data_IF_155259175719
#
_entry.id   IF_155259175719
#
_cell.length_a   1.000
_cell.length_b   1.000
_cell.length_c   1.000
_cell.angle_alpha   90.00
_cell.angle_beta   90.00
_cell.angle_gamma   90.00
#
_symmetry.space_group_name_H-M   'P 1'
#
loop_
_entity.id
_entity.type
_entity.pdbx_description
1 polymer ?
#
# COMPACT_ATOMS: atom_id res chain seq x y z
N UNK A 1 41.99 -19.71 39.30
CA UNK A 1 40.93 -20.14 37.69
C UNK A 1 39.54 -20.22 37.84
N UNK A 2 38.92 -19.42 39.12
CA UNK A 2 37.81 -19.61 38.81
C UNK A 2 36.97 -18.02 38.63
N UNK A 3 38.05 -16.93 38.00
CA UNK A 3 37.10 -15.72 38.12
C UNK A 3 37.93 -15.40 36.54
N UNK A 4 38.09 -15.77 35.78
CA UNK A 4 38.91 -15.33 34.71
C UNK A 4 38.06 -16.77 33.48
N UNK A 5 37.40 -17.72 34.18
CA UNK A 5 36.75 -18.46 33.46
C UNK A 5 35.00 -18.25 33.72
N UNK A 6 34.83 -17.80 34.64
CA UNK A 6 33.64 -16.89 34.74
C UNK A 6 33.43 -15.44 33.95
N UNK A 7 34.09 -14.72 33.46
CA UNK A 7 34.54 -13.61 32.71
C UNK A 7 34.53 -13.81 31.37
N UNK A 8 35.06 -14.89 31.05
CA UNK A 8 35.01 -15.18 29.32
C UNK A 8 33.32 -16.00 28.93
N UNK A 9 32.63 -16.67 29.72
CA UNK A 9 31.05 -17.57 29.67
C UNK A 9 30.51 -16.08 29.38
N UNK A 10 30.66 -14.65 30.80
CA UNK A 10 29.97 -14.03 30.50
C UNK A 10 29.72 -12.81 29.05
N UNK A 11 30.92 -12.69 28.47
CA UNK A 11 31.28 -12.06 27.65
C UNK A 11 30.52 -13.10 26.38
N UNK A 12 30.85 -13.86 26.15
CA UNK A 12 30.37 -14.57 25.35
C UNK A 12 29.26 -15.02 25.13
N UNK A 13 27.84 -14.54 26.39
CA UNK A 13 26.51 -15.30 26.55
C UNK A 13 25.88 -13.56 26.28
N UNK A 14 26.93 -12.16 26.47
CA UNK A 14 26.51 -10.86 26.11
C UNK A 14 26.72 -10.66 24.99
N UNK A 15 27.67 -11.18 24.22
CA UNK A 15 27.87 -11.21 22.43
C UNK A 15 26.50 -12.02 22.11
N UNK A 16 26.71 -13.12 22.37
CA UNK A 16 25.50 -13.88 21.62
C UNK A 16 23.74 -13.11 21.58
N UNK A 17 23.65 -12.63 23.05
CA UNK A 17 22.08 -12.16 22.90
C UNK A 17 22.32 -10.48 22.29
N UNK A 18 23.38 -10.07 21.68
CA UNK A 18 23.61 -8.78 20.78
C UNK A 18 23.71 -9.23 19.27
N UNK A 19 24.10 -10.39 18.77
CA UNK A 19 23.71 -11.28 17.55
C UNK A 19 22.31 -11.24 17.39
N UNK A 20 21.93 -11.60 18.64
CA UNK A 20 20.43 -11.90 18.51
C UNK A 20 19.43 -10.67 18.53
N UNK A 21 19.66 -10.02 19.09
CA UNK A 21 19.19 -8.17 18.85
C UNK A 21 19.36 -8.14 17.62
N UNK A 22 20.15 -8.06 17.28
CA UNK A 22 20.51 -7.45 15.65
C UNK A 22 20.02 -8.29 14.58
N UNK A 23 19.94 -9.27 15.09
CA UNK A 23 18.97 -10.47 13.89
C UNK A 23 17.67 -9.98 13.77
N UNK A 24 17.36 -9.87 15.07
CA UNK A 24 15.75 -9.58 15.27
C UNK A 24 15.54 -7.94 14.68
N UNK A 25 16.29 -7.26 14.60
CA UNK A 25 15.92 -5.28 14.43
C UNK A 25 16.11 -5.46 13.27
N UNK A 26 17.06 -6.29 12.70
CA UNK A 26 16.75 -6.54 10.87
C UNK A 26 16.20 -7.24 10.56
N UNK A 27 15.65 -7.96 11.06
CA UNK A 27 14.11 -8.55 10.46
C UNK A 27 12.79 -7.57 10.72
N UNK A 28 12.91 -7.09 11.72
CA UNK A 28 12.09 -5.90 12.40
C UNK A 28 12.00 -4.67 11.33
N UNK A 29 13.02 -4.19 10.82
CA UNK A 29 13.26 -3.16 9.45
C UNK A 29 13.09 -3.65 8.38
N UNK A 30 13.56 -4.82 8.48
CA UNK A 30 12.63 -5.23 6.40
C UNK A 30 11.15 -5.57 6.41
N UNK A 31 10.52 -5.91 7.80
CA UNK A 31 9.59 -5.85 7.64
C UNK A 31 8.82 -4.42 7.52
N UNK A 32 9.38 -3.67 8.09
CA UNK A 32 8.43 -2.27 8.22
C UNK A 32 9.08 -1.77 6.71
N UNK A 33 10.12 -2.14 6.15
CA UNK A 33 10.36 -1.98 4.31
C UNK A 33 9.00 -2.34 3.94
N UNK A 34 8.77 -3.86 3.78
CA UNK A 34 7.26 -4.39 3.23
C UNK A 34 6.30 -3.68 3.73
N UNK A 35 6.31 -3.02 5.21
CA UNK A 35 4.89 -2.42 5.47
C UNK A 35 4.71 -1.03 4.53
N UNK A 36 6.04 -0.30 4.50
CA UNK A 36 5.82 0.56 3.71
C UNK A 36 4.95 0.47 2.14
N UNK A 37 6.17 -0.71 1.26
CA UNK A 37 5.14 -1.01 0.14
C UNK A 37 3.78 -1.44 0.06
N UNK A 38 3.80 -2.38 1.15
CA UNK A 38 1.67 -2.73 1.34
C UNK A 38 1.07 -0.97 1.54
N UNK A 39 1.55 -0.14 2.30
CA UNK A 39 0.99 0.79 2.59
C UNK A 39 0.96 2.19 1.07
N UNK A 40 1.77 2.18 0.40
CA UNK A 40 1.96 3.05 -0.63
C UNK A 40 0.56 2.43 -1.59
N UNK A 41 0.84 0.93 -2.01
CA UNK A 41 -0.01 0.54 -2.85
C UNK A 41 -1.16 0.46 -2.69
N UNK A 42 -1.92 0.50 -1.24
CA UNK A 42 -3.51 0.83 -0.44
C UNK A 42 -3.37 1.76 -0.48
N UNK A 43 -2.82 2.97 -0.72
CA UNK A 43 -3.22 4.69 -0.56
C UNK A 43 -3.19 4.78 -2.20
N UNK A 44 -2.50 4.55 -3.53
CA UNK A 44 -2.75 4.54 -4.68
C UNK A 44 -3.80 3.82 -4.93
N UNK A 45 -4.55 2.73 -4.80
CA UNK A 45 -6.07 2.21 -4.78
C UNK A 45 -7.09 3.05 -4.32
N UNK A 46 -6.74 3.12 -2.74
CA UNK A 46 -7.69 4.55 -2.01
C UNK A 46 -7.90 5.51 -3.05
N UNK A 47 -6.75 6.26 -4.04
CA UNK A 47 -6.89 7.76 -4.64
C UNK A 47 -7.89 7.15 -5.67
N UNK A 48 -7.04 6.56 -6.45
CA UNK A 48 -8.22 5.62 -7.72
C UNK A 48 -9.57 5.22 -7.17
N UNK A 49 -9.94 5.08 -6.20
CA UNK A 49 -11.55 5.07 -5.89
C UNK A 49 -12.36 6.03 -5.53
N UNK A 50 -11.64 6.99 -4.93
CA UNK A 50 -11.89 8.40 -4.64
C UNK A 50 -12.20 8.81 -6.19
N UNK A 51 -11.30 8.90 -7.14
CA UNK A 51 -11.64 9.99 -7.91
C UNK A 51 -12.90 8.92 -8.78
N UNK A 52 -12.48 7.74 -9.16
CA UNK A 52 -13.14 6.68 -9.06
C UNK A 52 -14.79 7.32 -8.90
N UNK A 53 -15.03 7.62 -7.55
CA UNK A 53 -16.51 7.59 -7.11
C UNK A 53 -16.84 9.11 -7.31
N UNK A 54 -16.03 10.30 -7.55
CA UNK A 54 -16.00 11.47 -8.00
C UNK A 54 -16.57 11.68 -9.27
N UNK A 55 -15.51 11.40 -10.45
CA UNK A 55 -16.10 11.27 -11.68
C UNK A 55 -17.52 10.37 -11.97
N UNK A 56 -18.11 9.28 -10.86
CA UNK A 56 -19.11 8.55 -11.14
C UNK A 56 -20.49 9.22 -10.48
N UNK A 57 -20.35 10.00 -9.03
CA UNK A 57 -21.23 10.50 -8.77
C UNK A 57 -22.25 11.03 -9.44
N UNK A 58 -22.45 11.57 -10.30
CA UNK A 58 -23.65 11.63 -11.20
C UNK A 58 -24.45 10.48 -12.17
N UNK A 59 -23.83 9.66 -11.62
CA UNK A 59 -24.79 8.95 -12.44
C UNK A 59 -25.26 7.82 -11.86
N UNK A 60 -26.54 7.52 -11.89
CA UNK A 60 -27.38 7.14 -11.01
C UNK A 60 -27.30 5.14 -11.33
N UNK A 61 -25.98 4.99 -11.25
CA UNK A 61 -25.33 3.32 -11.94
C UNK A 61 -26.16 2.13 -10.79
N UNK A 62 -26.33 2.49 -9.34
CA UNK A 62 -26.79 1.60 -8.41
C UNK A 62 -28.44 1.52 -9.16
N UNK A 63 -28.96 2.91 -9.33
CA UNK A 63 -30.14 2.15 -9.68
C UNK A 63 -30.66 1.56 -11.31
N UNK A 64 -29.32 1.88 -12.33
CA UNK A 64 -29.58 0.98 -13.40
C UNK A 64 -29.27 -0.13 -13.02
N UNK A 65 -28.55 -0.61 -12.35
CA UNK A 65 -27.50 -2.22 -11.83
C UNK A 65 -29.36 -2.63 -11.53
N UNK A 66 -29.87 -2.02 -10.82
CA UNK A 66 -31.07 -2.90 -9.84
C UNK A 66 -32.03 -3.09 -11.09
N UNK A 67 -32.01 -1.97 -11.87
CA UNK A 67 -33.54 -2.33 -13.38
C UNK A 67 -32.77 -3.69 -13.96
N UNK A 68 -31.06 -4.00 -13.87
CA UNK A 68 -30.59 -4.68 -15.10
C UNK A 68 -31.51 -6.15 -14.89
N UNK A 69 -30.95 -6.36 -13.27
CA UNK A 69 -31.27 -7.44 -12.52
C UNK A 69 -32.93 -7.69 -12.81
N UNK A 70 -33.89 -6.76 -12.52
CA UNK A 70 -35.01 -6.91 -12.91
C UNK A 70 -35.65 -7.42 -14.35
N UNK A 71 -34.68 -6.90 -15.76
CA UNK A 71 -34.94 -6.97 -16.84
C UNK A 71 -34.37 -8.17 -16.87
N UNK A 72 -33.42 -8.88 -16.15
CA UNK A 72 -32.91 -10.06 -16.50
C UNK A 72 -34.24 -11.23 -16.17
N UNK A 73 -34.83 -11.17 -14.69
CA UNK A 73 -35.72 -11.90 -14.13
C UNK A 73 -36.80 -12.18 -15.37
N UNK A 74 -37.43 -10.47 -15.90
CA UNK A 74 -38.50 -10.65 -16.68
C UNK A 74 -38.11 -11.42 -17.61
N UNK A 75 -36.52 -11.18 -18.53
CA UNK A 75 -36.27 -11.40 -19.83
C UNK A 75 -35.99 -13.35 -19.20
N UNK A 76 -35.63 -13.74 -18.44
CA UNK A 76 -36.20 -14.73 -18.30
C UNK A 76 -37.12 -15.62 -18.38
N UNK A 77 -38.58 -14.91 -17.51
CA UNK A 77 -39.85 -15.86 -17.52
C UNK A 77 -39.91 -15.47 -18.36
N UNK A 78 -40.29 -14.74 -19.58
CA UNK A 78 -40.59 -14.42 -20.88
C UNK A 78 -39.95 -15.58 -21.85
N UNK A 79 -38.43 -15.62 -21.85
CA UNK A 79 -37.72 -16.06 -23.22
C UNK A 79 -37.32 -17.90 -22.45
N UNK A 80 -38.66 -18.26 -21.49
CA UNK A 80 -38.05 -19.57 -20.50
C UNK A 80 -38.28 -20.40 -21.71
N UNK A 81 -39.48 -20.26 -22.70
CA UNK A 81 -39.81 -21.67 -23.51
C UNK A 81 -38.95 -21.70 -24.37
N UNK A 82 -38.70 -20.64 -25.16
CA UNK A 82 -37.49 -20.23 -26.07
C UNK A 82 -36.31 -21.36 -25.67
N UNK A 83 -36.05 -21.08 -24.33
CA UNK A 83 -34.61 -21.42 -23.66
C UNK A 83 -34.89 -23.35 -23.45
N UNK A 84 -35.79 -23.69 -23.27
CA UNK A 84 -36.12 -25.10 -23.23
C UNK A 84 -36.43 -25.61 -24.79
N UNK A 85 -36.63 -25.20 -25.56
CA UNK A 85 -36.30 -25.33 -27.09
C UNK A 85 -34.69 -25.68 -27.42
N UNK A 86 -34.19 -25.06 -26.59
CA UNK A 86 -32.79 -25.12 -27.38
C UNK A 86 -31.92 -26.12 -26.92
N UNK A 87 -31.17 -27.08 -28.05
CA UNK A 87 -30.50 -28.15 -27.42
C UNK A 87 -29.83 -28.54 -26.19
N UNK A 88 -30.07 -29.47 -25.28
CA UNK A 88 -29.84 -30.06 -24.34
C UNK A 88 -30.27 -29.64 -23.21
N UNK A 89 -31.29 -29.08 -23.33
CA UNK A 89 -32.37 -28.92 -22.07
C UNK A 89 -32.19 -27.79 -20.95
N UNK A 90 -30.89 -27.05 -21.22
CA UNK A 90 -30.92 -26.67 -19.73
C UNK A 90 -31.08 -24.81 -19.73
N UNK A 91 -32.51 -24.43 -19.61
CA UNK A 91 -32.76 -23.23 -19.76
C UNK A 91 -32.33 -21.82 -18.80
N UNK A 92 -31.58 -22.78 -17.69
CA UNK A 92 -30.99 -21.78 -16.94
C UNK A 92 -29.33 -21.29 -17.27
N UNK A 93 -28.72 -22.35 -18.11
CA UNK A 93 -27.24 -21.91 -18.75
C UNK A 93 -27.46 -21.10 -20.07
N UNK A 94 -28.62 -21.12 -20.68
CA UNK A 94 -28.82 -20.57 -21.97
C UNK A 94 -29.27 -18.91 -21.53
N UNK A 95 -30.32 -19.03 -20.40
CA UNK A 95 -30.25 -17.39 -19.94
C UNK A 95 -29.10 -16.86 -19.37
N UNK A 96 -28.34 -17.25 -18.55
CA UNK A 96 -27.02 -17.18 -17.90
C UNK A 96 -26.05 -16.81 -19.32
N UNK A 97 -25.84 -17.59 -19.98
CA UNK A 97 -25.17 -17.52 -21.67
C UNK A 97 -25.53 -15.85 -22.42
N UNK A 98 -26.59 -15.66 -22.49
CA UNK A 98 -27.59 -14.56 -22.67
C UNK A 98 -27.09 -13.08 -22.04
N UNK A 99 -26.97 -13.55 -20.31
CA UNK A 99 -27.08 -12.47 -19.53
C UNK A 99 -25.35 -12.03 -19.85
N UNK A 100 -24.47 -12.93 -19.80
CA UNK A 100 -22.98 -13.03 -20.00
C UNK A 100 -22.89 -11.61 -21.08
N UNK A 101 -23.32 -12.28 -22.53
CA UNK A 101 -22.78 -11.75 -23.71
C UNK A 101 -23.47 -10.30 -23.75
N UNK A 102 -24.46 -10.49 -22.86
CA UNK A 102 -25.29 -9.01 -22.88
C UNK A 102 -24.05 -7.85 -22.12
N UNK A 103 -23.57 -8.16 -20.79
CA UNK A 103 -23.07 -7.54 -20.53
C UNK A 103 -21.91 -7.48 -20.90
N UNK A 104 -20.74 -8.33 -21.90
CA UNK A 104 -20.27 -7.85 -23.03
C UNK A 104 -20.25 -6.85 -23.82
N UNK A 105 -21.49 -7.36 -24.66
CA UNK A 105 -21.67 -6.24 -25.77
C UNK A 105 -22.12 -4.33 -24.77
N UNK A 106 -22.01 -4.63 -23.73
CA UNK A 106 -22.62 -3.12 -22.72
C UNK A 106 -21.38 -2.79 -22.96
N UNK A 107 -20.45 -3.31 -22.18
CA UNK A 107 -18.73 -2.76 -21.78
C UNK A 107 -18.35 -2.45 -23.42
N UNK A 108 -18.46 -3.14 -24.55
CA UNK A 108 -18.08 -2.46 -25.64
C UNK A 108 -18.80 -1.22 -26.32
N UNK A 109 -19.98 -0.83 -25.58
CA UNK A 109 -20.53 0.23 -26.35
C UNK A 109 -20.64 1.39 -25.11
N UNK A 110 -19.99 0.98 -23.74
CA UNK A 110 -20.15 2.09 -22.58
C UNK A 110 -19.60 3.03 -22.50
N UNK A 111 -18.11 2.62 -23.67
CA UNK A 111 -16.80 4.03 -23.41
C UNK A 111 -17.84 5.22 -24.77
N UNK A 112 -18.56 4.77 -25.80
CA UNK A 112 -19.34 5.91 -26.51
C UNK A 112 -20.37 6.43 -25.89
N UNK A 113 -20.96 5.34 -24.86
CA UNK A 113 -22.39 6.31 -24.32
C UNK A 113 -22.30 6.95 -23.15
N UNK A 114 -21.08 6.66 -22.91
CA UNK A 114 -21.04 7.10 -21.39
C UNK A 114 -20.21 8.13 -21.23
N UNK A 115 -20.19 9.65 -21.44
CA UNK A 115 -19.04 10.45 -20.84
C UNK A 115 -18.01 9.85 -20.05
N UNK A 116 -18.70 9.84 -18.78
CA UNK A 116 -17.99 9.83 -17.33
C UNK A 116 -16.84 8.34 -17.83
N UNK A 117 -17.46 7.71 -18.70
CA UNK A 117 -16.68 6.23 -18.85
C UNK A 117 -15.62 6.42 -19.26
N UNK A 118 -15.41 7.54 -20.60
CA UNK A 118 -14.17 7.79 -21.02
C UNK A 118 -13.46 9.03 -20.31
N UNK A 119 -13.79 10.31 -19.31
CA UNK A 119 -13.32 10.42 -18.48
C UNK A 119 -11.91 9.90 -17.47
N UNK A 120 -12.91 8.63 -17.35
CA UNK A 120 -12.10 7.57 -16.61
C UNK A 120 -10.72 6.68 -16.99
N UNK A 121 -11.10 6.51 -18.19
CA UNK A 121 -10.53 5.66 -19.06
C UNK A 121 -8.77 6.63 -19.42
N UNK A 122 -9.32 7.95 -19.53
CA UNK A 122 -8.19 8.58 -19.38
C UNK A 122 -7.65 8.72 -18.62
N UNK A 123 -8.49 9.04 -17.42
CA UNK A 123 -7.13 9.22 -16.09
C UNK A 123 -6.72 7.72 -15.75
N UNK A 124 -7.37 6.62 -15.96
CA UNK A 124 -6.50 5.52 -16.34
C UNK A 124 -4.94 5.60 -17.10
N UNK A 125 -5.56 5.95 -18.42
CA UNK A 125 -3.99 5.81 -19.62
C UNK A 125 -3.34 7.05 -19.27
N UNK A 126 -3.41 8.29 -18.61
CA UNK A 126 -2.29 9.14 -17.59
C UNK A 126 -1.95 8.38 -16.81
N UNK A 127 -2.07 6.89 -15.92
CA UNK A 127 -1.21 6.38 -15.11
C UNK A 127 -0.35 5.29 -15.62
N UNK A 128 -0.63 5.10 -16.78
CA UNK A 128 0.14 3.99 -17.59
C UNK A 128 1.74 4.94 -17.73
N UNK A 129 2.76 4.24 -17.45
CA UNK A 129 4.00 4.48 -17.69
C UNK A 129 4.32 5.22 -19.51
N UNK A 130 3.71 4.29 -20.36
CA UNK A 130 3.80 4.22 -21.57
C UNK A 130 3.27 5.58 -22.72
N UNK A 131 1.98 6.16 -21.57
CA UNK A 131 1.21 6.80 -22.31
C UNK A 131 1.32 8.28 -21.03
N UNK A 132 2.28 8.29 -20.15
CA UNK A 132 2.46 9.35 -19.61
C UNK A 132 2.78 10.76 -19.90
N UNK A 133 3.69 10.64 -21.25
CA UNK A 133 4.25 11.90 -22.28
C UNK A 133 3.70 11.99 -23.47
N UNK A 134 1.91 11.24 -23.82
CA UNK A 134 1.05 11.87 -24.53
C UNK A 134 0.14 13.23 -23.98
N UNK A 135 0.12 13.81 -25.53
CA UNK A 135 -0.38 15.39 -24.75
C UNK A 135 -2.15 15.05 -24.75
N UNK A 136 -2.56 15.70 -24.03
CA UNK A 136 -4.19 15.85 -24.08
C UNK A 136 -5.18 15.38 -24.85
N UNK A 137 -4.42 16.34 -26.29
CA UNK A 137 -5.75 15.74 -27.66
C UNK A 137 -5.25 14.77 -27.92
N UNK A 138 -3.98 14.06 -28.05
CA UNK A 138 -3.74 12.65 -28.53
C UNK A 138 -4.62 11.38 -28.06
N UNK A 139 -3.89 11.25 -26.57
CA UNK A 139 -4.67 10.85 -25.27
C UNK A 139 -6.83 10.98 -25.47
N UNK A 140 -6.93 12.29 -25.98
CA UNK A 140 -8.22 12.43 -26.22
C UNK A 140 -8.75 11.62 -27.86
N UNK A 141 -8.28 12.05 -29.08
CA UNK A 141 -8.41 10.90 -29.99
C UNK A 141 -8.14 9.29 -29.95
N UNK A 142 -7.18 8.75 -29.03
CA UNK A 142 -7.17 7.82 -29.05
C UNK A 142 -8.52 7.10 -28.04
N UNK A 143 -8.66 7.42 -26.86
CA UNK A 143 -9.69 7.39 -26.10
C UNK A 143 -11.19 7.34 -27.14
N UNK A 144 -10.94 7.98 -28.11
CA UNK A 144 -12.62 8.16 -29.24
C UNK A 144 -12.25 7.24 -30.02
N UNK A 145 -10.95 6.96 -30.83
CA UNK A 145 -10.85 5.65 -31.91
C UNK A 145 -10.88 4.12 -31.18
N UNK A 146 -10.69 4.39 -30.19
CA UNK A 146 -10.82 2.89 -29.13
C UNK A 146 -12.71 2.47 -29.15
N UNK A 147 -13.29 3.47 -28.40
CA UNK A 147 -14.41 3.75 -28.34
C UNK A 147 -15.21 3.74 -29.11
N UNK A 148 -15.08 4.30 -30.64
CA UNK A 148 -15.82 4.38 -31.91
C UNK A 148 -15.72 2.50 -32.53
N UNK A 149 -14.11 2.15 -32.49
CA UNK A 149 -13.92 0.87 -32.64
C UNK A 149 -14.72 -0.64 -31.73
N UNK A 150 -14.75 -0.22 -30.39
CA UNK A 150 -15.58 -1.09 -29.64
C UNK A 150 -17.06 -1.27 -29.87
N UNK A 151 -17.55 0.01 -30.05
CA UNK A 151 -18.62 0.57 -30.53
C UNK A 151 -19.08 -0.43 -31.46
N UNK A 152 -18.34 0.01 -32.86
CA UNK A 152 -18.77 -1.08 -34.11
C UNK A 152 -18.74 -2.34 -33.70
N UNK A 153 -17.72 -3.05 -32.84
CA UNK A 153 -17.84 -4.43 -32.90
C UNK A 153 -19.48 -5.06 -31.79
N UNK A 154 -19.40 -4.26 -30.72
CA UNK A 154 -20.89 -3.99 -29.96
C UNK A 154 -22.15 -4.04 -30.61
N UNK A 155 -22.10 -2.87 -31.37
CA UNK A 155 -23.27 -3.04 -32.54
C UNK A 155 -23.69 -4.21 -33.70
N UNK A 156 -22.71 -4.78 -34.31
CA UNK A 156 -22.24 -5.91 -34.72
C UNK A 156 -22.93 -7.11 -33.98
N UNK A 157 -22.01 -7.16 -32.94
CA UNK A 157 -22.73 -8.02 -32.12
C UNK A 157 -24.16 -8.00 -31.65
N UNK A 158 -24.50 -7.17 -31.14
CA UNK A 158 -25.89 -6.77 -30.78
C UNK A 158 -27.06 -7.34 -32.32
N UNK A 159 -26.86 -6.95 -33.50
CA UNK A 159 -27.72 -7.03 -34.47
C UNK A 159 -27.39 -9.01 -34.27
N UNK A 160 -26.24 -9.63 -34.44
CA UNK A 160 -26.48 -10.57 -34.77
C UNK A 160 -27.14 -11.46 -33.45
N UNK A 161 -27.02 -11.60 -32.16
CA UNK A 161 -27.97 -11.34 -31.47
C UNK A 161 -29.34 -11.40 -31.32
N UNK A 162 -29.67 -10.30 -31.62
CA UNK A 162 -30.83 -9.63 -32.08
C UNK A 162 -31.45 -10.70 -33.30
N UNK A 163 -30.63 -10.74 -34.06
CA UNK A 163 -31.39 -12.02 -35.39
C UNK A 163 -31.38 -13.42 -34.94
N UNK A 164 -30.30 -13.80 -34.19
CA UNK A 164 -30.35 -15.14 -33.43
C UNK A 164 -31.83 -15.52 -32.38
N UNK A 165 -31.81 -14.30 -31.74
CA UNK A 165 -33.02 -14.25 -30.81
C UNK A 165 -34.49 -14.43 -31.93
N UNK A 166 -34.55 -13.41 -32.80
CA UNK A 166 -35.46 -13.31 -33.55
C UNK A 166 -35.99 -14.62 -34.41
N UNK A 167 -34.50 -15.80 -34.79
CA UNK A 167 -35.07 -16.74 -35.51
C UNK A 167 -35.18 -17.79 -34.52
N UNK A 168 -35.27 -17.96 -33.15
CA UNK A 168 -35.47 -18.59 -32.25
C UNK A 168 -36.90 -18.44 -31.77
N UNK A 169 -37.14 -17.29 -32.03
CA UNK A 169 -39.18 -16.46 -31.38
C UNK A 169 -39.93 -17.20 -33.00
N UNK A 170 -39.19 -17.28 -33.50
CA UNK A 170 -40.06 -17.65 -35.33
C UNK A 170 -40.17 -19.43 -35.31
N UNK A 171 -39.32 -20.12 -34.82
CA UNK A 171 -39.30 -21.79 -34.69
C UNK A 171 -40.22 -22.01 -33.76
N UNK A 172 -40.15 -21.36 -32.69
CA UNK A 172 -41.10 -21.51 -31.49
C UNK A 172 -42.57 -21.23 -31.71
N UNK A 173 -42.55 -20.07 -32.95
CA UNK A 173 -44.11 -19.95 -33.04
C UNK A 173 -44.54 -21.05 -34.19
N UNK A 174 -43.38 -21.50 -35.27
CA UNK A 174 -43.69 -22.85 -36.01
C UNK A 174 -44.33 -24.20 -35.46
N UNK A 175 -43.37 -24.13 -34.17
CA UNK A 175 -43.54 -25.88 -33.66
C UNK A 175 -44.83 -24.97 -32.73
N UNK A 176 -45.56 -24.06 -31.92
CA UNK A 176 -46.78 -24.43 -31.18
C UNK A 176 -47.40 -24.23 -32.14
N UNK A 177 -47.68 -23.24 -33.60
CA UNK A 177 -48.46 -23.96 -34.68
C UNK A 177 -48.88 -25.81 -35.62
N UNK A 178 -47.73 -26.58 -35.66
CA UNK A 178 -47.96 -27.30 -35.91
C UNK A 178 -48.26 -28.53 -34.73
N UNK A 179 -47.74 -27.89 -33.11
CA UNK A 179 -48.81 -28.31 -32.18
C UNK A 179 -50.16 -28.50 -32.22
N UNK A 180 -50.80 -26.99 -32.71
CA UNK A 180 -52.30 -27.06 -32.66
C UNK A 180 -52.23 -26.05 -31.78
N UNK A 181 -51.42 -25.79 -30.43
CA UNK A 181 -51.43 -24.89 -29.25
C UNK A 181 -51.90 -23.53 -30.00
N UNK A 182 -51.39 -22.80 -31.34
CA UNK A 182 -51.62 -21.54 -31.20
C UNK A 182 -52.50 -21.22 -32.74
N UNK A 183 -53.18 -20.38 -32.96
CA UNK A 183 -54.50 -20.52 -34.10
C UNK A 183 -53.89 -19.22 -34.52
N UNK A 184 -53.07 -18.31 -34.31
CA UNK A 184 -52.42 -16.64 -34.81
C UNK A 184 -51.19 -16.72 -35.29
N UNK A 185 -50.69 -16.20 -36.04
CA UNK A 185 -49.03 -15.93 -36.47
C UNK A 185 -48.40 -15.27 -35.67
N UNK A 186 -47.05 -14.42 -35.93
CA UNK A 186 -46.24 -13.91 -35.13
C UNK A 186 -46.86 -12.59 -34.61
N UNK A 187 -46.70 -12.49 -33.66
CA UNK A 187 -47.48 -11.09 -33.05
C UNK A 187 -46.61 -10.38 -32.32
N UNK A 188 -46.86 -9.25 -31.80
CA UNK A 188 -45.76 -8.60 -30.67
C UNK A 188 -45.44 -9.42 -29.48
N UNK A 189 -46.12 -10.27 -28.82
CA UNK A 189 -45.47 -11.18 -27.78
C UNK A 189 -44.02 -11.45 -27.98
N UNK A 190 -43.47 -12.15 -29.29
CA UNK A 190 -42.73 -12.62 -29.97
C UNK A 190 -41.66 -11.83 -30.15
N UNK A 191 -41.98 -10.75 -29.80
CA UNK A 191 -41.14 -9.41 -30.17
C UNK A 191 -40.33 -9.34 -28.93
N UNK A 192 -40.87 -9.72 -27.83
CA UNK A 192 -40.78 -8.76 -26.99
C UNK A 192 -39.62 -9.51 -26.19
N UNK A 193 -38.86 -10.61 -26.19
CA UNK A 193 -37.67 -11.04 -26.19
C UNK A 193 -36.71 -10.61 -26.35
N UNK A 194 -36.47 -10.21 -27.64
CA UNK A 194 -35.87 -8.98 -28.18
C UNK A 194 -35.53 -7.91 -27.97
N UNK A 195 -36.91 -7.35 -27.90
CA UNK A 195 -36.61 -6.01 -26.88
C UNK A 195 -36.29 -6.11 -25.47
N UNK A 196 -36.44 -6.82 -24.96
CA UNK A 196 -35.74 -7.20 -23.49
C UNK A 196 -34.79 -7.44 -23.35
N UNK A 197 -33.89 -7.81 -24.31
CA UNK A 197 -32.43 -8.20 -24.87
C UNK A 197 -31.95 -6.87 -24.79
N UNK A 198 -32.43 -5.96 -26.13
CA UNK A 198 -32.21 -4.95 -26.19
C UNK A 198 -31.86 -3.88 -25.00
N UNK A 199 -33.08 -3.66 -24.17
CA UNK A 199 -33.02 -2.93 -23.19
C UNK A 199 -31.85 -4.24 -22.27
N UNK A 200 -31.62 -4.97 -22.14
CA UNK A 200 -30.69 -5.92 -21.04
C UNK A 200 -29.32 -5.23 -20.95
N UNK A 201 -29.13 -5.17 -22.53
CA UNK A 201 -27.69 -4.09 -23.06
C UNK A 201 -27.96 -2.69 -22.42
N UNK A 202 -28.88 -2.35 -22.80
CA UNK A 202 -28.62 -0.47 -21.95
C UNK A 202 -28.36 -0.98 -20.47
N UNK A 203 -29.62 -1.72 -20.07
CA UNK A 203 -29.22 -1.39 -18.84
C UNK A 203 -27.70 -2.24 -18.24
N UNK A 204 -27.36 -2.99 -19.21
CA UNK A 204 -26.22 -3.74 -17.99
C UNK A 204 -24.95 -3.01 -18.15
N UNK A 205 -24.67 -1.64 -18.50
CA UNK A 205 -24.11 -0.95 -18.95
C UNK A 205 -22.78 -0.65 -17.42
N UNK A 206 -23.48 -0.54 -16.33
CA UNK A 206 -22.49 -0.40 -15.20
C UNK A 206 -22.48 -1.83 -14.52
N UNK A 207 -22.92 -3.31 -15.05
CA UNK A 207 -22.66 -4.27 -14.64
C UNK A 207 -20.58 -4.57 -14.27
N UNK A 208 -20.59 -4.61 -15.31
CA UNK A 208 -18.88 -4.64 -15.27
C UNK A 208 -18.15 -3.20 -13.97
N UNK A 209 -18.89 -2.23 -14.90
CA UNK A 209 -18.23 -1.34 -13.50
C UNK A 209 -18.36 -1.84 -11.84
N UNK A 210 -19.46 -1.91 -12.02
CA UNK A 210 -19.85 -2.59 -10.52
C UNK A 210 -18.73 -3.43 -10.25
N UNK A 211 -18.00 -4.57 -10.33
CA UNK A 211 -17.57 -5.43 -10.28
C UNK A 211 -16.21 -5.25 -10.18
N UNK A 212 -15.76 -4.08 -11.02
CA UNK A 212 -14.09 -3.48 -11.07
C UNK A 212 -14.23 -2.93 -9.76
N UNK A 213 -15.11 -2.11 -9.36
CA UNK A 213 -15.70 -0.78 -8.10
C UNK A 213 -15.18 -2.13 -7.10
N UNK A 214 -15.88 -2.93 -6.64
CA UNK A 214 -15.75 -3.95 -5.71
C UNK A 214 -14.45 -4.85 -5.51
N UNK A 215 -13.81 -5.56 -6.81
CA UNK A 215 -12.60 -6.18 -6.99
C UNK A 215 -11.67 -4.71 -6.23
N UNK A 216 -11.76 -3.64 -6.34
CA UNK A 216 -10.84 -2.27 -5.62
C UNK A 216 -10.90 -2.39 -4.70
N UNK A 217 -12.10 -2.31 -4.18
CA UNK A 217 -12.37 -2.02 -2.48
C UNK A 217 -12.03 -3.23 -1.88
N UNK A 218 -12.39 -4.70 -2.10
CA UNK A 218 -12.09 -6.01 -1.84
C UNK A 218 -10.48 -5.83 -1.69
N UNK A 219 -9.74 -5.71 -2.41
CA UNK A 219 -8.30 -5.37 -2.82
C UNK A 219 -7.60 -4.12 -2.10
N UNK A 220 -7.99 -3.48 -1.79
CA UNK A 220 -7.45 -1.99 -1.08
C UNK A 220 -8.16 -2.39 0.30
N UNK A 221 -9.25 -3.09 1.02
CA UNK A 221 -9.26 -3.90 2.37
C UNK A 221 -8.33 -4.89 2.80
N UNK A 222 -8.27 -5.90 1.50
CA UNK A 222 -7.00 -7.00 2.10
C UNK A 222 -5.70 -6.23 2.24
N UNK A 223 -5.23 -5.25 1.45
CA UNK A 223 -4.25 -4.84 1.79
C UNK A 223 -4.24 -3.94 3.20
N UNK A 224 -5.40 -3.20 3.97
CA UNK A 224 -5.28 -2.78 4.58
C UNK A 224 -5.34 -3.52 5.88
N UNK A 225 -5.46 -5.01 5.86
CA UNK A 225 -5.89 -6.14 6.63
C UNK A 225 -3.77 -6.25 7.06
N UNK A 226 -3.13 -6.84 5.78
CA UNK A 226 -2.09 -7.10 5.42
C UNK A 226 -1.14 -6.30 5.78
N UNK A 227 -1.43 -4.53 5.97
CA UNK A 227 -0.69 -3.82 6.75
C UNK A 227 -0.44 -3.76 8.23
N UNK A 228 -1.77 -3.72 8.74
CA UNK A 228 -1.66 -3.53 10.15
C UNK A 228 -1.04 -4.99 10.68
N UNK A 229 -1.42 -6.16 9.96
CA UNK A 229 -0.85 -7.45 10.37
C UNK A 229 0.87 -7.04 9.96
N UNK A 230 1.31 -6.83 9.25
CA UNK A 230 3.12 -6.00 8.95
C UNK A 230 3.37 -5.28 10.34
N UNK A 231 2.34 -4.38 10.73
CA UNK A 231 2.48 -3.22 11.83
C UNK A 231 3.16 -4.23 13.02
N UNK A 232 2.01 -5.00 13.46
CA UNK A 232 2.01 -5.44 14.70
C UNK A 232 3.43 -6.65 14.78
N UNK A 233 3.61 -7.29 13.41
CA UNK A 233 4.78 -8.29 13.54
C UNK A 233 6.39 -7.49 13.86
N UNK A 234 6.09 -5.91 13.03
CA UNK A 234 6.96 -5.04 13.43
C UNK A 234 7.31 -4.82 14.42
N UNK A 235 6.08 -4.37 15.25
CA UNK A 235 6.41 -3.94 16.57
C UNK A 235 6.71 -5.48 17.96
N UNK A 236 6.17 -6.15 17.73
CA UNK A 236 6.68 -7.53 18.16
C UNK A 236 8.23 -7.91 18.29
N UNK A 237 8.68 -7.81 16.91
CA UNK A 237 10.01 -8.41 16.81
C UNK A 237 10.85 -6.87 17.25
N UNK A 238 10.21 -5.77 17.34
CA UNK A 238 10.91 -4.19 17.77
C UNK A 238 11.30 -4.48 19.14
N UNK A 239 10.25 -5.08 20.07
CA UNK A 239 10.07 -5.52 21.42
C UNK A 239 10.84 -6.18 21.89
N UNK A 240 11.02 -7.52 20.78
CA UNK A 240 12.21 -8.45 21.41
C UNK A 240 13.57 -8.25 21.20
N UNK A 241 14.00 -7.43 19.98
CA UNK A 241 15.27 -7.08 19.87
C UNK A 241 15.65 -6.04 20.62
N UNK A 242 14.63 -5.06 21.59
CA UNK A 242 15.03 -4.41 22.19
C UNK A 242 15.09 -4.98 23.42
N UNK A 243 14.17 -6.04 23.99
CA UNK A 243 15.10 -7.16 25.13
C UNK A 243 16.05 -7.69 25.02
N UNK A 244 16.16 -8.45 23.70
CA UNK A 244 17.48 -9.42 24.03
C UNK A 244 18.68 -8.10 24.08
N UNK A 245 18.75 -7.26 23.60
CA UNK A 245 19.76 -5.97 23.97
C UNK A 245 19.75 -5.56 25.27
N UNK A 246 18.46 -4.87 26.02
CA UNK A 246 18.69 -4.91 27.41
C UNK A 246 19.14 -5.99 28.35
N UNK A 247 19.40 -7.15 27.84
CA UNK A 247 19.45 -8.65 28.29
C UNK A 247 20.99 -8.55 28.35
N UNK A 248 21.43 -8.04 26.74
CA UNK A 248 23.36 -8.33 26.33
C UNK A 248 23.57 -7.19 27.51
N UNK A 249 23.37 -6.13 27.47
CA UNK A 249 23.57 -4.32 28.41
C UNK A 249 23.83 -5.32 30.02
N UNK A 250 23.04 -5.91 30.30
CA UNK A 250 23.22 -6.42 31.79
C UNK A 250 23.82 -7.32 31.76
N UNK A 251 24.12 -8.28 30.83
CA UNK A 251 25.11 -8.96 30.91
C UNK A 251 27.22 -8.76 30.67
N UNK A 252 26.93 -6.94 30.41
CA UNK A 252 28.00 -6.68 30.29
C UNK A 252 28.55 -6.34 29.06
N UNK A 253 27.24 -6.10 27.95
CA UNK A 253 27.89 -5.91 26.54
C UNK A 253 28.30 -4.49 26.20
N UNK A 254 29.00 -3.93 25.38
CA UNK A 254 29.36 -2.55 25.65
C UNK A 254 28.30 -2.33 23.74
N UNK A 255 27.34 -1.62 24.59
CA UNK A 255 26.90 -0.55 23.00
C UNK A 255 27.31 0.76 22.46
N UNK A 256 28.87 0.91 22.54
CA UNK A 256 29.36 1.74 21.87
C UNK A 256 29.75 1.25 20.29
N UNK A 257 29.43 0.28 19.78
CA UNK A 257 29.63 -0.60 18.51
C UNK A 257 27.76 -0.68 18.12
N UNK A 258 26.70 -0.51 18.22
CA UNK A 258 25.56 -0.69 18.44
C UNK A 258 25.73 -0.68 16.84
N UNK A 259 24.31 -1.51 15.76
CA UNK A 259 24.56 -1.55 14.31
C UNK A 259 23.03 -0.95 14.36
N UNK A 260 23.34 0.07 12.92
CA UNK A 260 22.01 0.91 12.47
C UNK A 260 20.38 0.03 12.74
N UNK A 261 20.61 -0.80 12.60
CA UNK A 261 19.28 -1.72 12.69
C UNK A 261 18.64 -1.29 13.74
N UNK A 262 19.81 -1.70 14.77
CA UNK A 262 19.39 -1.60 16.32
C UNK A 262 19.05 -0.36 16.92
N UNK A 263 19.75 0.26 16.47
CA UNK A 263 19.69 1.89 16.73
C UNK A 263 17.83 2.07 16.02
N UNK A 264 17.60 1.93 14.96
CA UNK A 264 16.30 2.14 14.18
C UNK A 264 15.41 1.14 15.08
N UNK A 265 15.61 0.64 15.47
CA UNK A 265 14.70 -0.44 16.55
C UNK A 265 14.16 0.14 17.89
N UNK A 266 15.30 0.46 18.72
CA UNK A 266 15.42 1.43 19.93
C UNK A 266 14.53 2.49 19.49
N UNK A 267 14.77 3.06 18.52
CA UNK A 267 14.52 4.45 18.44
C UNK A 267 12.68 4.59 18.17
N UNK A 268 12.31 3.41 17.07
CA UNK A 268 11.04 2.99 16.81
C UNK A 268 9.96 2.42 18.44
N UNK A 269 10.59 1.45 19.37
CA UNK A 269 10.59 0.86 20.71
C UNK A 269 10.03 2.18 21.07
N UNK A 270 10.83 3.45 21.50
CA UNK A 270 10.82 4.57 22.69
C UNK A 270 9.94 5.42 22.31
N UNK A 271 9.79 5.60 20.81
CA UNK A 271 9.46 6.96 20.00
C UNK A 271 8.36 7.33 19.28
N UNK A 272 7.78 5.86 18.84
CA UNK A 272 6.72 5.81 18.32
C UNK A 272 5.69 5.10 18.76
N UNK A 273 4.56 5.29 18.21
CA UNK A 273 3.45 4.62 19.18
C UNK A 273 2.55 3.55 18.32
N UNK A 274 2.67 2.26 18.11
CA UNK A 274 2.34 1.25 17.50
C UNK A 274 0.67 1.38 16.99
N UNK A 275 -0.11 1.66 17.55
CA UNK A 275 -1.19 2.51 17.35
C UNK A 275 -1.41 3.37 16.06
N UNK A 276 -0.17 4.23 16.02
CA UNK A 276 0.22 5.06 14.99
C UNK A 276 0.84 4.58 13.98
N UNK A 277 0.15 3.50 13.52
CA UNK A 277 0.73 2.69 12.32
C UNK A 277 1.47 3.09 10.93
N UNK A 278 0.68 3.86 10.78
CA UNK A 278 1.86 4.55 9.51
C UNK A 278 2.99 5.27 10.04
N UNK A 279 3.06 6.22 11.40
CA UNK A 279 4.14 6.68 12.02
C UNK A 279 5.23 5.86 12.36
N UNK A 280 4.30 4.83 12.80
CA UNK A 280 5.54 3.36 13.48
C UNK A 280 6.48 2.72 12.62
N UNK A 281 5.93 2.74 11.51
CA UNK A 281 6.68 1.76 10.03
C UNK A 281 7.49 2.80 8.89
N UNK A 282 7.55 4.37 9.22
CA UNK A 282 7.69 5.15 8.39
C UNK A 282 9.43 5.41 7.99
N UNK A 283 9.96 5.84 7.67
CA UNK A 283 11.78 6.14 7.81
C UNK A 283 11.96 6.69 8.78
N UNK A 284 12.64 6.42 9.25
CA UNK A 284 13.73 7.21 10.64
C UNK A 284 14.44 8.28 9.91
N UNK A 285 13.53 9.46 10.27
CA UNK A 285 14.90 10.92 9.66
C UNK A 285 16.03 10.80 10.36
N UNK A 286 17.52 10.87 9.54
CA UNK A 286 18.61 10.89 10.46
C UNK A 286 18.72 12.27 10.61
N UNK A 287 19.36 13.30 11.81
CA UNK A 287 19.05 14.53 11.72
C UNK A 287 21.18 14.29 12.22
N UNK A 288 22.32 15.39 11.55
CA UNK A 288 22.94 15.67 11.70
C UNK A 288 23.33 16.57 12.87
N UNK A 289 23.52 16.47 13.89
CA UNK A 289 23.53 17.46 14.97
C UNK A 289 25.38 17.80 15.12
N UNK A 290 25.99 19.08 15.58
CA UNK A 290 27.07 19.45 15.84
C UNK A 290 27.27 20.02 17.24
N UNK A 291 27.63 18.88 18.49
CA UNK A 291 28.06 19.66 19.21
C UNK A 291 29.02 20.58 19.55
N UNK A 292 29.41 21.46 19.71
CA UNK A 292 30.60 22.64 20.33
C UNK A 292 30.93 21.84 21.64
N UNK A 293 32.49 21.59 21.88
CA UNK A 293 32.75 21.84 23.47
C UNK A 293 34.08 22.72 23.23
N UNK A 294 34.52 23.08 24.65
CA UNK A 294 35.15 23.44 25.17
C UNK A 294 36.29 23.04 26.00
N UNK A 295 37.21 21.95 26.03
CA UNK A 295 37.98 21.71 27.26
C UNK A 295 38.89 22.99 28.13
N UNK A 296 38.46 23.22 29.18
CA UNK A 296 39.71 24.13 30.26
C UNK A 296 40.22 23.19 31.42
N UNK A 297 41.04 23.27 31.36
CA UNK A 297 42.00 22.53 32.79
C UNK A 297 42.81 24.12 33.36
N UNK A 298 42.38 23.90 34.49
CA UNK A 298 42.75 25.84 35.50
C UNK A 298 42.16 27.06 34.84
N UNK A 299 41.58 26.92 33.89
CA UNK A 299 41.09 27.92 32.96
C UNK A 299 42.17 28.04 32.01
N UNK A 300 43.09 27.35 31.53
CA UNK A 300 43.54 27.32 29.97
C UNK A 300 43.15 26.30 28.65
N UNK A 301 43.04 26.94 27.91
CA UNK A 301 42.23 25.54 26.93
C UNK A 301 43.44 24.65 26.86
N UNK A 302 42.63 23.26 26.76
CA UNK A 302 43.51 21.98 26.42
C UNK A 302 42.78 20.89 25.68
N UNK A 303 44.13 20.44 25.23
CA UNK A 303 43.76 19.38 23.96
C UNK A 303 43.92 18.06 24.79
N UNK A 304 42.65 17.38 24.12
CA UNK A 304 42.18 15.89 24.52
C UNK A 304 40.93 15.53 23.65
N UNK A 305 40.77 13.80 23.94
CA UNK A 305 40.19 13.52 23.17
C UNK A 305 38.39 13.28 23.62
N UNK A 306 37.41 13.55 22.82
CA UNK A 306 36.28 13.65 23.85
C UNK A 306 35.52 12.40 22.82
N UNK A 307 34.80 11.69 23.78
CA UNK A 307 34.17 10.58 23.27
C UNK A 307 32.45 10.95 23.88
N UNK A 308 31.63 11.59 22.99
CA UNK A 308 30.24 11.38 23.15
C UNK A 308 29.71 9.91 22.89
N UNK A 309 28.53 10.17 24.10
CA UNK A 309 28.07 8.91 24.48
C UNK A 309 26.28 9.34 24.46
N UNK A 310 25.35 9.26 22.66
CA UNK A 310 24.38 9.27 22.80
C UNK A 310 23.18 7.98 23.45
N UNK A 311 22.08 8.04 23.80
CA UNK A 311 21.77 6.75 23.63
C UNK A 311 21.32 5.71 22.96
N UNK A 312 21.91 6.04 21.43
CA UNK A 312 22.38 5.08 20.80
C UNK A 312 23.04 4.96 20.14
N UNK A 313 24.37 5.75 20.15
CA UNK A 313 25.56 5.98 19.68
C UNK A 313 26.33 6.68 20.31
N UNK A 314 28.03 5.91 20.28
CA UNK A 314 28.94 6.41 20.78
C UNK A 314 29.89 6.97 19.34
N UNK A 315 30.13 8.41 19.97
CA UNK A 315 31.12 9.34 18.90
C UNK A 315 31.91 10.18 19.57
N UNK A 316 33.86 9.47 18.95
CA UNK A 316 35.09 10.27 19.26
C UNK A 316 35.21 11.39 18.67
N UNK A 317 35.87 12.05 19.38
CA UNK A 317 36.65 13.68 18.35
C UNK A 317 37.55 13.94 19.13
N UNK A 318 38.49 14.09 18.01
CA UNK A 318 40.13 14.45 19.03
C UNK A 318 40.12 16.47 18.43
N UNK A 319 40.81 17.02 19.64
CA UNK A 319 40.81 18.26 19.95
C UNK A 319 41.75 18.71 19.09
N UNK A 320 41.91 19.90 18.44
CA UNK A 320 42.73 20.95 18.06
C UNK A 320 43.46 21.62 18.74
N UNK A 321 44.24 22.35 18.71
CA UNK A 321 45.37 23.22 19.34
C UNK A 321 44.70 24.73 20.14
N UNK A 322 44.00 24.54 19.86
CA UNK A 322 42.74 26.00 20.27
C UNK A 322 41.98 24.97 21.71
N UNK A 323 41.61 23.82 22.34
CA UNK A 323 40.82 22.93 23.31
C UNK A 323 39.57 22.85 22.60
N UNK A 324 39.22 23.77 21.33
CA UNK A 324 38.19 23.29 21.07
C UNK A 324 37.52 21.78 19.86
N UNK A 325 36.58 21.30 20.57
CA UNK A 325 36.43 19.99 19.69
C UNK A 325 34.93 20.11 19.42
N UNK A 326 34.39 20.22 18.02
CA UNK A 326 33.29 19.94 17.21
C UNK A 326 33.13 18.69 16.96
N UNK A 327 31.76 17.66 17.80
CA UNK A 327 31.75 16.58 17.56
C UNK A 327 30.47 16.83 16.63
N UNK A 328 30.44 15.89 15.35
CA UNK A 328 29.15 15.72 14.62
C UNK A 328 28.50 14.18 14.85
N UNK A 329 27.34 14.62 15.08
CA UNK A 329 26.62 13.47 15.59
C UNK A 329 25.71 12.93 14.56
N UNK A 330 25.77 11.68 14.12
CA UNK A 330 24.44 11.02 13.06
C UNK A 330 23.71 10.62 14.03
N UNK A 331 22.62 11.08 14.41
CA UNK A 331 21.33 11.10 15.11
C UNK A 331 20.15 10.63 15.09
N UNK A 332 19.33 9.88 15.56
CA UNK A 332 17.82 10.39 15.44
C UNK A 332 17.42 12.06 16.01
N UNK A 333 16.13 12.38 15.39
CA UNK A 333 15.24 12.84 16.30
C UNK A 333 14.50 13.11 17.56
N UNK A 334 15.32 13.74 18.54
CA UNK A 334 15.07 13.52 20.01
C UNK A 334 15.87 13.18 20.66
N UNK A 335 16.85 12.16 20.02
CA UNK A 335 18.43 11.04 20.54
C UNK A 335 19.08 13.02 21.75
N UNK A 336 19.83 12.57 23.07
CA UNK A 336 20.58 13.29 23.89
C UNK A 336 21.21 12.29 24.13
N UNK A 337 22.26 13.33 24.15
CA UNK A 337 24.03 12.68 24.72
C UNK A 337 23.42 12.48 26.33
N UNK A 338 23.60 11.19 26.91
CA UNK A 338 24.17 10.72 28.03
C UNK A 338 24.93 10.80 28.85
N UNK A 339 26.05 10.76 28.19
CA UNK A 339 27.50 10.44 28.53
C UNK A 339 28.56 10.83 27.89
N UNK A 340 29.80 11.90 28.50
CA UNK A 340 30.70 12.17 27.93
C UNK A 340 31.95 12.02 28.45
N UNK A 341 32.74 11.25 27.69
CA UNK A 341 34.05 10.89 28.42
C UNK A 341 35.24 11.59 27.82
N UNK A 342 36.28 12.68 28.70
CA UNK A 342 37.39 13.36 28.42
C UNK A 342 38.29 12.64 28.32
N UNK A 343 39.24 12.57 27.42
CA UNK A 343 40.63 11.93 27.96
C UNK A 343 41.74 12.82 27.57
N UNK A 344 42.63 13.24 28.24
CA UNK A 344 43.26 14.89 28.67
C UNK A 344 44.45 14.02 27.80
N UNK A 345 44.98 15.05 26.69
CA UNK A 345 46.37 14.79 26.15
C UNK A 345 47.65 15.19 26.95
N UNK A 346 48.26 14.50 27.63
CA UNK A 346 49.62 14.95 28.11
C UNK A 346 50.13 13.85 29.18
N UNK A 347 51.25 13.94 29.91
CA UNK A 347 51.91 12.88 30.63
C UNK A 347 51.23 13.53 32.39
N UNK A 348 49.95 12.53 32.50
CA UNK A 348 49.66 12.37 33.22
C UNK A 348 47.99 12.09 33.07
N UNK A 349 47.52 10.70 32.55
CA UNK A 349 46.26 10.50 31.79
C UNK A 349 45.10 10.68 32.84
N UNK A 350 44.45 11.65 33.25
CA UNK A 350 43.48 11.60 33.78
C UNK A 350 42.29 11.40 33.25
N UNK A 351 41.28 10.02 33.12
CA UNK A 351 40.04 10.02 32.48
C UNK A 351 39.13 10.98 33.18
N UNK A 352 38.30 11.84 33.04
CA UNK A 352 37.17 12.61 33.55
C UNK A 352 35.23 12.02 32.70
N UNK A 353 34.95 11.53 33.57
CA UNK A 353 33.51 11.46 33.13
C UNK A 353 32.70 12.05 33.31
N UNK A 354 31.74 12.68 32.39
CA UNK A 354 30.94 13.81 32.61
C UNK A 354 29.01 13.15 32.34
N UNK A 355 28.49 12.90 33.27
CA UNK A 355 27.10 12.62 33.00
C UNK A 355 26.69 13.52 33.11
N UNK A 356 25.48 13.87 32.34
CA UNK A 356 24.09 14.68 31.92
C UNK A 356 23.61 14.70 30.86
N UNK A 357 22.43 15.38 30.55
CA UNK A 357 21.90 15.89 29.80
C UNK A 357 21.91 17.03 28.93
N UNK A 358 22.90 16.52 27.60
CA UNK A 358 23.61 17.85 27.09
C UNK A 358 22.42 18.48 25.55
N UNK A 359 22.23 19.17 25.02
CA UNK A 359 21.03 19.58 24.35
C UNK A 359 22.68 19.95 22.81
N UNK A 360 21.92 18.95 21.90
CA UNK A 360 23.06 19.32 20.91
C UNK A 360 22.96 19.96 20.00
N UNK A 361 22.62 21.20 19.75
CA UNK A 361 21.93 22.21 19.02
C UNK A 361 21.91 23.61 19.42
N UNK A 362 22.86 24.11 20.86
CA UNK A 362 23.26 24.83 21.60
C UNK A 362 24.26 25.98 20.43
N UNK A 363 23.82 27.11 20.29
CA UNK A 363 24.62 28.01 19.68
C UNK A 363 25.95 28.10 19.94
N UNK A 364 25.57 28.34 21.48
CA UNK A 364 27.19 28.37 22.19
C UNK A 364 27.77 27.17 22.76
N UNK A 365 29.23 27.38 22.74
CA UNK A 365 29.97 25.67 22.94
C UNK A 365 29.88 25.61 24.59
N UNK A 366 29.68 24.39 24.66
CA UNK A 366 29.31 23.46 26.49
C UNK A 366 30.82 24.14 26.86
N UNK A 367 31.27 24.45 27.96
CA UNK A 367 32.42 24.40 28.53
C UNK A 367 32.65 23.50 29.41
N UNK A 368 33.78 22.49 29.05
CA UNK A 368 34.18 21.21 30.29
C UNK A 368 35.18 21.79 30.99
N UNK A 369 34.51 21.93 32.69
CA UNK A 369 35.97 22.21 33.17
C UNK A 369 36.40 20.46 33.88
N UNK A 370 37.63 20.46 33.53
CA UNK A 370 38.27 19.57 34.06
C UNK A 370 39.28 19.52 35.20
#
# INVERSE_FOLDING_TARGET
MSAENSSGIQRQRAKKEYDLAADAASTANTIAGQARVVRKEQLELEERLRNWDSIMSTVPYQILTIIFIIVCVVEYYFSREIYREMPGGHPIAYALGFIAVAVFISELLVLRLVHHKRIWKRYELRRDPNHADLLDEEMEAKVKRQADQQALFGVLLLIGMCTLLFYFSLRRVELEQQAGERVGGFGPEDIAPIVLYVVEVLTGLFVWYLLRRSYLGWKKGSLARRFRKLVTQCADITAQAVKKLKDAVHAGYDTSDMSDNLREAVFRDRLRDENEADTYVAPIPRTKRTARLILLSGGAQVDGLVTAYTEFHAVSSGGTTAGRIDLVLDTFEGDTVCRIVVQEGGVGNGEKEITGSFTLDSADPHRILL
#
